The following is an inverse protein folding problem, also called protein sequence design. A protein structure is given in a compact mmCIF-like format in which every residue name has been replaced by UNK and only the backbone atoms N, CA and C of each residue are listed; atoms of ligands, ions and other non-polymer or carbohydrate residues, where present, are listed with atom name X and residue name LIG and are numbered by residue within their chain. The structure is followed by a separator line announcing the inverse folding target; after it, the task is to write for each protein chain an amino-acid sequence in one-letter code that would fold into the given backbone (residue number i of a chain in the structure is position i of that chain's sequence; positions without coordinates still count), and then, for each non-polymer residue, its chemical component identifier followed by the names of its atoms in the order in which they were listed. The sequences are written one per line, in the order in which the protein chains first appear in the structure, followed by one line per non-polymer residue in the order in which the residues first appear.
data_IF_108507270564
#
_entry.id   IF_108507270564
#
_cell.length_a   1.000
_cell.length_b   1.000
_cell.length_c   1.000
_cell.angle_alpha   90.00
_cell.angle_beta   90.00
_cell.angle_gamma   90.00
#
_symmetry.space_group_name_H-M   'P 1'
#
loop_
_entity.id
_entity.type
_entity.pdbx_description
1 polymer ?
#
# COMPACT_ATOMS: atom_id res chain seq x y z
N UNK A 1 30.25 31.31 -5.87
CA UNK A 1 28.96 30.86 -5.61
C UNK A 1 28.39 30.12 -4.69
N UNK A 2 28.13 30.23 -3.44
CA UNK A 2 27.38 29.73 -2.19
C UNK A 2 26.38 28.49 -2.69
N UNK A 3 26.35 27.52 -2.36
CA UNK A 3 25.14 26.51 -2.57
C UNK A 3 24.47 26.94 -1.32
N UNK A 4 22.68 27.41 -1.54
CA UNK A 4 22.15 28.13 -0.29
C UNK A 4 20.90 26.71 0.41
N UNK A 5 20.72 26.57 1.26
CA UNK A 5 19.99 25.77 2.23
C UNK A 5 18.64 25.42 1.30
N UNK A 6 17.99 25.91 0.40
CA UNK A 6 17.00 25.64 -0.35
C UNK A 6 17.69 24.92 -1.66
N UNK A 7 18.47 25.25 -1.81
CA UNK A 7 19.18 24.22 -3.22
C UNK A 7 19.20 22.47 -2.54
N UNK A 8 20.01 22.55 -1.17
CA UNK A 8 19.40 21.61 -0.29
C UNK A 8 17.95 20.65 0.07
N UNK A 9 17.12 21.52 -0.37
CA UNK A 9 15.87 20.92 0.00
C UNK A 9 14.88 20.42 -1.35
N UNK A 10 15.56 20.67 -2.77
CA UNK A 10 15.24 20.18 -3.89
C UNK A 10 16.00 18.62 -3.64
N UNK A 11 17.28 18.81 -3.58
CA UNK A 11 17.84 17.17 -3.52
C UNK A 11 16.96 16.17 -3.24
N UNK A 12 16.56 16.53 -1.45
CA UNK A 12 15.99 15.86 -0.66
C UNK A 12 14.89 15.67 -0.73
N UNK A 13 14.20 16.00 -1.67
CA UNK A 13 12.35 15.76 -2.23
C UNK A 13 12.65 14.67 -2.90
N UNK A 14 13.86 14.47 -3.95
CA UNK A 14 13.35 13.32 -5.00
C UNK A 14 14.47 12.31 -4.79
N UNK A 15 14.58 11.72 -3.30
CA UNK A 15 14.77 10.16 -3.25
C UNK A 15 13.19 9.37 -3.76
N UNK A 16 13.06 9.21 -4.97
CA UNK A 16 12.08 8.24 -5.58
C UNK A 16 12.89 7.06 -5.42
N UNK A 17 12.68 6.63 -3.86
CA UNK A 17 13.32 5.17 -2.88
C UNK A 17 12.55 4.25 -4.57
N UNK A 18 14.01 3.70 -4.90
CA UNK A 18 13.70 2.92 -5.83
C UNK A 18 12.98 1.81 -5.20
N UNK A 19 11.63 1.28 -5.86
CA UNK A 19 10.59 0.90 -5.68
C UNK A 19 11.39 -0.50 -4.90
N UNK A 20 11.23 -0.95 -3.58
CA UNK A 20 12.56 -2.15 -2.78
C UNK A 20 11.88 -2.98 -3.50
N UNK A 21 13.21 -3.66 -4.32
CA UNK A 21 12.62 -5.35 -4.30
C UNK A 21 11.63 -5.79 -2.97
N UNK A 22 10.57 -6.00 -2.84
CA UNK A 22 10.28 -6.17 -1.74
C UNK A 22 8.96 -5.37 -0.51
N UNK A 23 9.18 -3.91 -1.00
CA UNK A 23 8.36 -2.99 -0.74
C UNK A 23 6.66 -3.66 -0.92
N UNK A 24 5.89 -3.27 -0.04
CA UNK A 24 4.72 -3.75 0.01
C UNK A 24 4.20 -2.98 -1.20
N UNK A 25 4.13 -1.59 -1.90
CA UNK A 25 4.22 -1.12 -3.04
C UNK A 25 4.63 -2.32 -4.62
N UNK A 26 5.62 -2.68 -4.29
CA UNK A 26 5.88 -3.64 -5.52
C UNK A 26 5.07 -4.88 -5.67
N UNK A 27 4.74 -5.69 -3.68
CA UNK A 27 4.31 -6.82 -3.45
C UNK A 27 2.70 -6.64 -4.20
N UNK A 28 2.23 -5.81 -3.90
CA UNK A 28 0.69 -5.21 -4.28
C UNK A 28 0.52 -5.09 -5.74
N UNK A 29 1.56 -4.40 -6.71
CA UNK A 29 1.87 -3.82 -7.97
C UNK A 29 1.53 -5.61 -8.39
N UNK A 30 2.40 -6.88 -8.16
CA UNK A 30 2.75 -8.01 -8.81
C UNK A 30 1.28 -8.76 -8.99
N UNK A 31 0.61 -8.43 -7.92
CA UNK A 31 -0.57 -9.28 -7.35
C UNK A 31 -1.83 -8.26 -7.79
N UNK A 32 -1.47 -7.07 -9.02
CA UNK A 32 -2.69 -6.44 -9.57
C UNK A 32 -3.40 -5.48 -7.88
N UNK A 33 -3.26 -5.88 -6.70
CA UNK A 33 -4.21 -4.90 -6.11
C UNK A 33 -3.35 -3.52 -6.05
N UNK A 34 -4.50 -2.19 -5.12
CA UNK A 34 -3.86 -1.00 -4.97
C UNK A 34 -3.34 -1.76 -3.44
N UNK A 35 -2.11 -0.53 -3.56
CA UNK A 35 -1.40 -0.61 -2.11
C UNK A 35 -2.37 -0.02 -0.71
N UNK A 36 -3.43 0.95 -1.49
CA UNK A 36 -3.82 1.39 -0.16
C UNK A 36 -5.14 -0.04 0.28
N UNK A 37 -5.50 -0.89 -0.78
CA UNK A 37 -6.05 -2.32 -0.30
C UNK A 37 -5.40 -2.83 0.58
N UNK A 38 -3.73 -3.08 -0.04
CA UNK A 38 -3.56 -3.80 0.48
C UNK A 38 -2.85 -3.39 2.40
N UNK A 39 -2.65 -2.24 2.61
CA UNK A 39 -2.49 -1.56 4.12
C UNK A 39 -3.73 -2.55 4.84
N UNK A 40 -5.06 -1.66 3.56
CA UNK A 40 -6.27 -1.80 4.69
C UNK A 40 -6.59 -3.30 5.23
N UNK A 41 -6.10 -4.20 4.39
CA UNK A 41 -6.28 -5.44 5.05
C UNK A 41 -5.26 -5.87 5.86
N UNK A 42 -4.17 -5.63 5.54
CA UNK A 42 -3.29 -6.08 6.78
C UNK A 42 -3.43 -5.24 8.12
N UNK A 43 -4.22 -4.18 7.78
CA UNK A 43 -4.42 -3.40 9.18
C UNK A 43 -5.63 -4.10 10.18
N UNK A 44 -6.41 -4.86 9.30
CA UNK A 44 -8.04 -5.62 9.52
C UNK A 44 -7.80 -6.89 10.16
N UNK A 45 -6.33 -7.67 9.58
CA UNK A 45 -6.18 -9.15 9.52
C UNK A 45 -5.29 -8.77 10.98
N UNK A 46 -4.34 -8.04 11.16
CA UNK A 46 -3.63 -7.02 12.54
C UNK A 46 -4.67 -7.14 13.33
N UNK A 47 -5.73 -5.87 13.12
CA UNK A 47 -6.63 -6.08 14.41
C UNK A 47 -7.67 -6.75 14.69
N UNK A 48 -7.88 -7.94 14.09
CA UNK A 48 -8.09 -9.64 14.24
C UNK A 48 -6.88 -10.49 14.95
N UNK A 49 -5.79 -10.07 15.21
CA UNK A 49 -4.79 -10.62 16.15
C UNK A 49 -3.92 -11.33 15.11
N UNK A 50 -3.63 -11.18 13.93
CA UNK A 50 -3.04 -11.82 13.08
C UNK A 50 -1.68 -11.52 13.67
N UNK A 51 -0.69 -12.04 13.05
CA UNK A 51 1.10 -10.97 13.66
C UNK A 51 1.52 -10.88 11.89
N UNK A 52 2.00 -9.20 12.00
CA UNK A 52 2.21 -8.90 10.89
C UNK A 52 2.35 -8.98 9.13
N UNK A 53 3.43 -10.36 9.42
CA UNK A 53 4.21 -11.07 8.69
C UNK A 53 2.88 -12.30 7.88
N UNK A 54 2.35 -12.18 8.98
CA UNK A 54 1.27 -13.75 8.38
C UNK A 54 0.45 -13.01 8.00
N UNK A 55 -0.29 -11.60 8.29
CA UNK A 55 -1.39 -10.92 7.60
C UNK A 55 -0.84 -10.58 5.96
N UNK A 56 0.60 -10.30 5.81
CA UNK A 56 1.05 -9.59 4.49
C UNK A 56 0.85 -11.38 3.87
N UNK A 57 1.16 -12.46 4.21
CA UNK A 57 1.04 -13.53 3.19
C UNK A 57 -0.41 -13.40 2.74
N UNK A 58 -1.43 -13.40 3.92
CA UNK A 58 -3.16 -13.82 3.70
C UNK A 58 -3.67 -12.52 2.95
N UNK A 59 -2.81 -11.38 2.77
CA UNK A 59 -3.52 -10.15 2.18
C UNK A 59 -3.18 -10.32 0.94
N UNK A 60 -1.39 -10.62 0.61
CA UNK A 60 -1.50 -11.41 -0.64
C UNK A 60 -2.10 -12.39 -1.64
N UNK A 61 -2.66 -13.27 -0.76
CA UNK A 61 -2.54 -15.03 -1.22
C UNK A 61 -3.90 -14.98 -2.22
N UNK A 62 -5.06 -13.84 -0.99
CA UNK A 62 -6.43 -13.89 -2.07
C UNK A 62 -6.69 -12.28 -2.98
N UNK A 63 -6.16 -11.66 -3.84
CA UNK A 63 -6.42 -10.90 -4.34
C UNK A 63 -7.88 -10.55 -4.66
N UNK A 64 -8.08 -9.58 -3.46
CA UNK A 64 -9.95 -9.19 -4.18
C UNK A 64 -9.93 -8.40 -5.45
N UNK A 65 -10.95 -8.89 -6.04
CA UNK A 65 -10.84 -7.85 -7.73
C UNK A 65 -11.44 -6.86 -7.41
N UNK A 66 -11.65 -6.36 -8.54
CA UNK A 66 -12.55 -4.75 -7.90
C UNK A 66 -13.78 -5.28 -7.54
N UNK A 67 -14.17 -4.83 -6.09
CA UNK A 67 -15.40 -4.83 -5.01
C UNK A 67 -16.21 -3.84 -6.14
N UNK A 68 -16.87 -4.54 -6.96
CA UNK A 68 -18.30 -3.70 -7.72
C UNK A 68 -19.10 -2.62 -7.03
N UNK A 69 -19.52 -2.29 -7.46
CA UNK A 69 -20.06 -0.65 -6.73
C UNK A 69 -20.90 -1.38 -5.35
N UNK A 70 -20.79 -0.49 -4.57
CA UNK A 70 -21.99 -0.88 -3.26
C UNK A 70 -23.66 -0.87 -3.97
N UNK A 71 -23.77 -2.56 -3.66
CA UNK A 71 -25.09 -2.64 -3.89
C UNK A 71 -26.18 -1.15 -2.85
N UNK A 72 -26.61 -0.11 -3.32
CA UNK A 72 -27.45 0.43 -2.60
C UNK A 72 -28.85 -0.66 -2.07
N UNK A 73 -28.53 0.40 -0.68
CA UNK A 73 -29.29 -0.67 0.12
C UNK A 73 -30.93 -0.23 -0.47
N UNK A 74 -30.98 -1.44 -0.79
CA UNK A 74 -32.68 -1.13 -0.95
C UNK A 74 -33.86 -1.32 -0.19
N UNK A 75 -34.03 -0.31 0.66
CA UNK A 75 -35.33 -0.13 1.21
C UNK A 75 -36.24 0.42 1.01
N UNK A 76 -37.33 0.40 0.16
CA UNK A 76 -38.34 0.60 -0.05
C UNK A 76 -39.83 -0.17 0.70
#
# INVERSE_FOLDING_TARGET
MKLTARDFQLVQGQKKTECAMGSLSHRAKAVGMPVSTLKTRIRKLVDSGIERERAIEIALSKPIGPQGRPRKPTHF
#
